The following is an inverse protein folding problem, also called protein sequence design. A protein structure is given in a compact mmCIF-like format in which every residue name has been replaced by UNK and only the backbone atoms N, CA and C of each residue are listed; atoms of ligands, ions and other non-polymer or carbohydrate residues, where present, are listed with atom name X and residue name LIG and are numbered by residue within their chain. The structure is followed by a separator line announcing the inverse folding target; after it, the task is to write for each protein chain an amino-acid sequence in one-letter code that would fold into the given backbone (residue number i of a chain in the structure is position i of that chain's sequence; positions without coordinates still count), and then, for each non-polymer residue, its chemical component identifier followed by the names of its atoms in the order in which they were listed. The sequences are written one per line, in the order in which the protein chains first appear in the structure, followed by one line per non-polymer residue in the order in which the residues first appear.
data_IF_910114370438
#
_entry.id   IF_910114370438
#
_cell.length_a   1.000
_cell.length_b   1.000
_cell.length_c   1.000
_cell.angle_alpha   90.00
_cell.angle_beta   90.00
_cell.angle_gamma   90.00
#
_symmetry.space_group_name_H-M   'P 1'
#
loop_
_entity.id
_entity.type
_entity.pdbx_description
1 polymer ?
2 non-polymer ?
3 non-polymer ?
4 water ?
#
# COMPACT_ATOMS: atom_id res chain seq x y z
N UNK A 3 -3.44 14.49 19.96
CA UNK A 3 -2.13 14.42 20.63
C UNK A 3 -2.24 13.40 21.74
N UNK A 4 -1.32 12.47 21.71
CA UNK A 4 -1.33 11.39 22.64
C UNK A 4 -0.25 11.68 23.65
N UNK A 5 -0.59 11.61 24.91
CA UNK A 5 0.42 11.74 25.97
C UNK A 5 1.33 10.52 26.02
N UNK A 6 2.67 10.72 26.18
CA UNK A 6 3.53 9.58 26.20
C UNK A 6 3.17 8.52 27.25
N UNK A 7 2.58 8.96 28.38
CA UNK A 7 2.30 8.02 29.48
C UNK A 7 1.17 7.09 29.16
N UNK A 8 0.45 7.37 28.05
CA UNK A 8 -0.61 6.49 27.58
C UNK A 8 -0.09 5.28 26.78
N UNK A 9 1.20 5.26 26.42
CA UNK A 9 1.77 4.20 25.59
C UNK A 9 2.72 3.30 26.34
N UNK A 10 2.68 2.02 26.00
CA UNK A 10 3.64 1.07 26.46
C UNK A 10 4.32 0.43 25.24
N UNK A 11 5.64 0.44 25.21
CA UNK A 11 6.40 -0.11 24.05
C UNK A 11 6.64 -1.54 24.43
N UNK A 12 6.23 -2.50 23.59
CA UNK A 12 6.33 -3.91 23.92
C UNK A 12 7.52 -4.54 23.23
N UNK A 13 7.61 -4.40 21.90
CA UNK A 13 8.66 -5.06 21.12
C UNK A 13 8.66 -4.55 19.73
N UNK A 14 9.83 -4.58 19.10
CA UNK A 14 9.97 -4.18 17.74
C UNK A 14 9.30 -5.18 16.79
N UNK A 15 8.61 -4.65 15.81
CA UNK A 15 7.91 -5.50 14.85
C UNK A 15 8.26 -5.15 13.41
N UNK A 16 8.96 -4.05 13.22
CA UNK A 16 9.41 -3.54 11.90
C UNK A 16 10.58 -2.57 12.02
N UNK A 17 11.37 -2.48 10.93
CA UNK A 17 12.32 -1.33 10.77
C UNK A 17 12.83 -1.23 9.33
N UNK A 18 13.38 -0.07 8.96
CA UNK A 18 13.84 0.21 7.59
C UNK A 18 14.22 1.67 7.33
N UNK A 21 10.25 2.62 9.23
CA UNK A 21 11.14 3.36 10.13
C UNK A 21 11.72 2.51 11.23
N UNK A 22 11.25 2.68 12.47
CA UNK A 22 11.19 1.63 13.45
C UNK A 22 9.70 1.52 13.82
N UNK A 23 9.22 0.31 13.95
CA UNK A 23 7.83 0.10 14.42
C UNK A 23 7.82 -0.80 15.59
N UNK A 24 7.06 -0.44 16.63
CA UNK A 24 6.87 -1.31 17.80
C UNK A 24 5.44 -1.67 17.98
N UNK A 25 5.20 -2.88 18.44
CA UNK A 25 3.93 -3.24 19.02
C UNK A 25 3.89 -2.46 20.34
N UNK A 26 2.78 -1.78 20.64
CA UNK A 26 2.61 -1.15 21.92
C UNK A 26 1.21 -1.38 22.40
N UNK A 27 0.92 -0.92 23.62
CA UNK A 27 -0.44 -0.94 24.14
C UNK A 27 -0.79 0.49 24.40
N UNK A 28 -2.06 0.81 24.18
CA UNK A 28 -2.59 2.18 24.41
C UNK A 28 -3.50 2.08 25.60
N UNK A 29 -3.18 2.84 26.66
CA UNK A 29 -3.89 2.77 27.96
C UNK A 29 -3.98 1.34 28.46
N UNK A 30 -2.84 0.65 28.38
CA UNK A 30 -2.60 -0.73 28.81
C UNK A 30 -3.63 -1.77 28.41
N UNK A 31 -4.44 -1.50 27.38
CA UNK A 31 -5.49 -2.46 26.99
C UNK A 31 -5.35 -2.89 25.50
N UNK A 32 -5.21 -1.94 24.62
CA UNK A 32 -5.42 -2.23 23.22
C UNK A 32 -4.12 -2.16 22.48
N UNK A 33 -3.93 -3.09 21.57
CA UNK A 33 -2.69 -3.11 20.77
C UNK A 33 -2.69 -1.97 19.72
N UNK A 34 -1.51 -1.42 19.54
CA UNK A 34 -1.27 -0.40 18.58
C UNK A 34 0.09 -0.69 17.95
N UNK A 35 0.31 -0.08 16.80
CA UNK A 35 1.62 -0.06 16.15
C UNK A 35 2.14 1.35 16.25
N UNK A 36 3.31 1.48 16.88
CA UNK A 36 3.91 2.79 17.13
C UNK A 36 5.10 2.97 16.18
N UNK A 37 5.04 4.00 15.32
CA UNK A 37 6.06 4.22 14.32
C UNK A 37 6.91 5.39 14.81
N UNK A 38 8.22 5.19 14.87
CA UNK A 38 9.14 6.27 15.22
C UNK A 38 10.11 6.55 14.09
N UNK A 39 10.61 7.79 14.02
CA UNK A 39 11.58 8.18 12.98
C UNK A 39 12.95 7.49 13.21
N UNK A 40 13.59 7.09 12.11
CA UNK A 40 14.76 6.22 12.17
C UNK A 40 16.05 7.06 12.21
N UNK A 41 16.74 7.06 13.36
CA UNK A 41 17.94 7.89 13.59
C UNK A 41 17.81 9.31 13.02
N UNK A 42 18.12 9.46 11.73
CA UNK A 42 18.00 10.73 11.02
C UNK A 42 17.61 10.52 9.57
N UNK A 43 17.06 9.35 9.27
CA UNK A 43 16.69 8.99 7.90
C UNK A 43 15.71 9.99 7.29
N UNK A 44 14.87 10.57 8.14
CA UNK A 44 13.81 11.46 7.69
C UNK A 44 13.66 12.50 8.81
N UNK A 45 12.93 13.57 8.54
CA UNK A 45 12.78 14.63 9.55
C UNK A 45 11.45 14.48 10.31
N UNK A 46 11.35 15.20 11.42
CA UNK A 46 10.13 15.23 12.22
C UNK A 46 9.01 15.95 11.48
N UNK A 47 9.35 17.02 10.75
CA UNK A 47 8.40 17.73 9.89
C UNK A 47 7.73 16.84 8.83
N UNK A 48 8.51 15.94 8.25
CA UNK A 48 7.96 14.93 7.36
C UNK A 48 6.90 14.14 8.11
N UNK A 49 7.27 13.65 9.31
CA UNK A 49 6.30 12.88 10.11
C UNK A 49 5.06 13.71 10.33
N UNK A 50 5.25 14.97 10.68
CA UNK A 50 4.15 15.90 10.94
C UNK A 50 3.25 16.09 9.74
N UNK A 51 3.86 16.13 8.57
CA UNK A 51 3.09 16.26 7.34
C UNK A 51 2.20 15.05 7.04
N UNK A 52 2.77 13.85 7.23
CA UNK A 52 2.02 12.60 7.19
C UNK A 52 0.85 12.63 8.15
N UNK A 53 1.09 13.11 9.39
CA UNK A 53 0.02 13.12 10.37
C UNK A 53 -1.09 14.09 10.04
N UNK A 54 -0.68 15.25 9.53
CA UNK A 54 -1.66 16.27 9.23
C UNK A 54 -2.62 15.79 8.10
N UNK A 55 -2.06 15.00 7.19
CA UNK A 55 -2.85 14.38 6.10
C UNK A 55 -3.69 13.28 6.74
N UNK A 56 -3.01 12.29 7.33
CA UNK A 56 -3.71 11.11 7.77
C UNK A 56 -4.73 11.34 8.89
N UNK A 57 -4.57 12.32 9.77
CA UNK A 57 -5.54 12.52 10.86
C UNK A 57 -6.91 12.97 10.36
N UNK A 58 -6.99 13.52 9.16
CA UNK A 58 -8.24 13.94 8.58
C UNK A 58 -8.99 12.80 7.92
N UNK A 59 -8.33 11.63 7.76
CA UNK A 59 -8.86 10.49 6.94
C UNK A 59 -9.33 9.33 7.80
N UNK A 60 -10.39 8.64 7.35
CA UNK A 60 -10.88 7.47 8.00
C UNK A 60 -11.69 6.63 7.07
N UNK A 61 -11.25 5.40 6.85
CA UNK A 61 -11.95 4.47 5.97
C UNK A 61 -11.54 3.09 6.49
N UNK A 62 -12.42 2.08 6.45
CA UNK A 62 -12.14 0.75 6.97
C UNK A 62 -11.05 -0.07 6.25
N UNK A 63 -10.64 0.35 5.04
CA UNK A 63 -9.59 -0.32 4.27
C UNK A 63 -8.35 0.54 4.15
N UNK A 64 -8.20 1.51 5.04
CA UNK A 64 -6.96 2.32 5.21
C UNK A 64 -6.54 2.13 6.65
N UNK A 65 -5.29 1.79 6.88
CA UNK A 65 -4.74 1.68 8.28
C UNK A 65 -5.00 3.02 8.96
N UNK A 66 -5.59 3.03 10.14
CA UNK A 66 -5.93 4.27 10.80
C UNK A 66 -4.78 4.88 11.57
N UNK A 67 -4.53 6.15 11.39
CA UNK A 67 -3.61 6.88 12.30
C UNK A 67 -4.47 7.36 13.44
N UNK A 68 -4.22 6.90 14.63
CA UNK A 68 -4.93 7.34 15.82
C UNK A 68 -4.49 8.67 16.36
N UNK A 69 -3.24 9.02 16.19
CA UNK A 69 -2.71 10.18 16.88
C UNK A 69 -1.20 10.29 16.82
N UNK A 70 -0.71 11.41 17.33
CA UNK A 70 0.73 11.69 17.36
C UNK A 70 1.18 11.99 18.79
N UNK A 71 2.30 11.43 19.16
CA UNK A 71 2.92 11.67 20.43
C UNK A 71 4.03 12.69 20.18
N UNK A 72 3.68 13.95 20.46
CA UNK A 72 4.58 15.09 20.29
C UNK A 72 5.66 15.18 21.38
N UNK A 73 5.40 14.66 22.56
CA UNK A 73 6.37 14.76 23.66
C UNK A 73 7.31 13.52 23.72
N UNK A 74 7.46 12.82 22.62
CA UNK A 74 8.50 11.83 22.51
C UNK A 74 9.60 12.47 21.69
N UNK A 75 10.82 11.95 21.85
CA UNK A 75 11.95 12.30 21.01
C UNK A 75 12.59 11.01 20.43
N UNK A 76 12.53 10.86 19.13
CA UNK A 76 11.79 11.74 18.25
C UNK A 76 10.28 11.43 18.40
N UNK A 77 9.42 12.26 17.81
CA UNK A 77 7.98 12.08 17.89
C UNK A 77 7.55 10.74 17.29
N UNK A 78 6.40 10.29 17.74
CA UNK A 78 5.94 9.06 17.21
C UNK A 78 4.48 9.10 16.78
N UNK A 79 4.20 8.21 15.84
CA UNK A 79 2.90 8.08 15.28
C UNK A 79 2.28 6.82 15.79
N UNK A 80 1.02 6.88 16.13
CA UNK A 80 0.31 5.77 16.77
C UNK A 80 -0.82 5.28 15.83
N UNK A 81 -0.65 4.06 15.33
CA UNK A 81 -1.51 3.44 14.32
C UNK A 81 -2.24 2.23 14.81
N UNK A 82 -3.32 1.96 14.07
CA UNK A 82 -4.01 0.70 14.13
C UNK A 82 -3.04 -0.44 13.97
N UNK A 83 -3.16 -1.40 14.89
CA UNK A 83 -2.35 -2.63 14.81
C UNK A 83 -3.00 -3.65 13.89
N UNK A 84 -2.23 -4.11 12.92
CA UNK A 84 -2.64 -5.08 11.94
C UNK A 84 -1.96 -6.41 12.24
N UNK A 85 -2.81 -7.35 12.64
CA UNK A 85 -2.34 -8.58 13.29
C UNK A 85 -1.37 -9.40 12.50
N UNK A 86 -1.50 -9.43 11.18
CA UNK A 86 -0.74 -10.38 10.39
C UNK A 86 0.34 -9.74 9.55
N UNK A 87 0.63 -8.47 9.80
CA UNK A 87 1.75 -7.83 9.10
C UNK A 87 1.57 -7.55 7.59
N UNK A 88 2.67 -7.39 6.90
CA UNK A 88 2.56 -6.87 5.55
C UNK A 88 2.07 -7.90 4.54
N UNK A 89 1.34 -7.40 3.56
CA UNK A 89 0.72 -8.26 2.58
C UNK A 89 1.73 -9.04 1.73
N UNK A 90 2.83 -8.41 1.34
CA UNK A 90 3.80 -9.06 0.53
C UNK A 90 4.33 -10.33 1.21
N UNK A 91 4.69 -10.24 2.49
CA UNK A 91 5.16 -11.41 3.26
C UNK A 91 4.10 -12.47 3.45
N UNK A 92 2.86 -12.04 3.59
CA UNK A 92 1.76 -12.92 3.84
C UNK A 92 1.46 -13.72 2.60
N UNK A 93 1.46 -13.05 1.45
CA UNK A 93 1.26 -13.77 0.20
C UNK A 93 2.34 -14.85 0.05
N UNK A 94 3.57 -14.48 0.34
CA UNK A 94 4.67 -15.39 0.08
C UNK A 94 4.67 -16.56 1.03
N UNK A 95 4.39 -16.26 2.28
CA UNK A 95 4.33 -17.24 3.33
C UNK A 95 3.16 -18.23 3.15
N UNK A 96 2.00 -17.77 2.73
CA UNK A 96 0.81 -18.64 2.63
C UNK A 96 0.58 -19.11 1.18
N UNK A 97 1.55 -18.87 0.28
CA UNK A 97 1.44 -19.24 -1.12
C UNK A 97 1.02 -20.72 -1.25
N UNK A 98 0.07 -20.94 -2.14
CA UNK A 98 -0.53 -22.22 -2.46
C UNK A 98 -1.79 -22.49 -1.69
N UNK A 99 -2.17 -21.60 -0.79
CA UNK A 99 -3.40 -21.78 -0.02
C UNK A 99 -4.57 -20.88 -0.43
N UNK A 100 -4.34 -20.08 -1.44
CA UNK A 100 -5.30 -19.04 -1.87
C UNK A 100 -6.10 -19.45 -3.08
N UNK A 101 -7.41 -19.38 -2.93
CA UNK A 101 -8.30 -19.48 -4.08
C UNK A 101 -8.35 -18.15 -4.85
N UNK A 102 -8.68 -18.17 -6.15
CA UNK A 102 -8.79 -16.92 -6.89
C UNK A 102 -9.76 -15.93 -6.21
N UNK A 103 -10.89 -16.42 -5.69
CA UNK A 103 -11.93 -15.56 -5.10
C UNK A 103 -11.38 -14.79 -3.91
N UNK A 104 -10.53 -15.42 -3.15
CA UNK A 104 -9.85 -14.80 -2.01
C UNK A 104 -8.86 -13.67 -2.46
N UNK A 105 -8.10 -13.98 -3.50
CA UNK A 105 -7.21 -13.00 -4.06
C UNK A 105 -7.96 -11.80 -4.61
N UNK A 106 -9.10 -12.08 -5.27
CA UNK A 106 -9.92 -11.00 -5.73
C UNK A 106 -10.39 -10.11 -4.58
N UNK A 107 -10.83 -10.74 -3.50
CA UNK A 107 -11.31 -10.00 -2.31
C UNK A 107 -10.24 -9.07 -1.74
N UNK A 108 -8.97 -9.51 -1.79
CA UNK A 108 -7.87 -8.70 -1.34
C UNK A 108 -7.72 -7.46 -2.27
N UNK A 109 -7.85 -7.68 -3.57
CA UNK A 109 -7.74 -6.55 -4.49
C UNK A 109 -8.90 -5.59 -4.27
N UNK A 110 -10.10 -6.09 -4.00
CA UNK A 110 -11.25 -5.24 -3.77
C UNK A 110 -11.05 -4.39 -2.50
N UNK A 111 -10.56 -5.03 -1.42
CA UNK A 111 -10.22 -4.29 -0.20
C UNK A 111 -9.35 -3.05 -0.57
N UNK A 112 -8.22 -3.30 -1.22
CA UNK A 112 -7.27 -2.24 -1.55
C UNK A 112 -7.94 -1.19 -2.45
N UNK A 113 -8.71 -1.64 -3.44
CA UNK A 113 -9.37 -0.75 -4.35
C UNK A 113 -10.34 0.19 -3.55
N UNK A 114 -11.04 -0.35 -2.58
CA UNK A 114 -11.91 0.44 -1.73
C UNK A 114 -11.13 1.56 -0.97
N UNK A 115 -9.97 1.21 -0.40
CA UNK A 115 -9.09 2.15 0.25
C UNK A 115 -8.66 3.23 -0.72
N UNK A 116 -8.18 2.78 -1.88
CA UNK A 116 -7.71 3.72 -2.88
C UNK A 116 -8.82 4.62 -3.47
N UNK A 117 -10.02 4.14 -3.64
CA UNK A 117 -11.11 4.94 -4.10
C UNK A 117 -11.45 6.00 -3.10
N UNK A 118 -11.35 5.67 -1.81
CA UNK A 118 -11.45 6.72 -0.75
C UNK A 118 -10.35 7.78 -0.87
N UNK A 119 -9.12 7.35 -1.04
CA UNK A 119 -8.04 8.33 -1.23
C UNK A 119 -8.26 9.22 -2.45
N UNK A 120 -8.72 8.62 -3.52
CA UNK A 120 -9.06 9.34 -4.71
C UNK A 120 -10.12 10.39 -4.44
N UNK A 121 -11.20 10.00 -3.75
CA UNK A 121 -12.26 10.93 -3.37
C UNK A 121 -11.73 12.05 -2.52
N UNK A 122 -10.79 11.76 -1.63
CA UNK A 122 -10.22 12.72 -0.71
C UNK A 122 -9.08 13.60 -1.32
N UNK A 123 -8.74 13.40 -2.59
CA UNK A 123 -7.65 14.11 -3.29
C UNK A 123 -6.33 13.85 -2.64
N UNK A 124 -6.04 12.58 -2.33
CA UNK A 124 -4.77 12.21 -1.74
C UNK A 124 -4.11 11.20 -2.70
N UNK A 125 -2.85 11.42 -3.01
CA UNK A 125 -2.06 10.48 -3.85
C UNK A 125 -1.21 9.69 -2.89
N UNK A 126 -1.24 8.37 -3.03
CA UNK A 126 -0.46 7.49 -2.20
C UNK A 126 0.99 7.60 -2.53
N UNK A 127 1.30 7.42 -3.81
CA UNK A 127 2.67 7.45 -4.38
C UNK A 127 3.58 6.27 -4.23
N UNK A 128 3.30 5.36 -3.36
CA UNK A 128 4.09 4.18 -3.24
C UNK A 128 3.21 2.95 -2.94
N UNK A 129 2.12 2.77 -3.73
CA UNK A 129 1.28 1.62 -3.55
C UNK A 129 1.99 0.37 -4.04
N UNK A 130 1.98 -0.68 -3.20
CA UNK A 130 2.62 -1.93 -3.48
C UNK A 130 2.18 -2.89 -2.45
N UNK A 131 2.28 -4.19 -2.70
CA UNK A 131 1.91 -5.17 -1.66
C UNK A 131 2.67 -5.03 -0.34
N UNK A 132 3.91 -4.58 -0.42
CA UNK A 132 4.76 -4.38 0.76
C UNK A 132 4.20 -3.28 1.64
N UNK A 133 3.34 -2.44 1.06
CA UNK A 133 2.72 -1.29 1.75
C UNK A 133 1.24 -1.47 2.07
N UNK A 134 0.77 -2.73 2.00
CA UNK A 134 -0.56 -3.14 2.45
C UNK A 134 -0.35 -4.06 3.65
N UNK A 135 -1.34 -4.07 4.52
CA UNK A 135 -1.31 -4.89 5.76
C UNK A 135 -2.49 -5.82 5.86
N UNK A 136 -2.35 -6.89 6.64
CA UNK A 136 -3.33 -7.91 6.71
C UNK A 136 -3.85 -7.95 8.12
N UNK A 137 -5.17 -7.86 8.27
CA UNK A 137 -5.81 -7.77 9.59
C UNK A 137 -6.53 -9.04 9.95
N UNK A 138 -7.49 -8.87 10.85
CA UNK A 138 -8.40 -9.94 11.20
C UNK A 138 -9.31 -10.27 10.02
N UNK A 139 -9.59 -11.56 9.93
CA UNK A 139 -10.42 -12.12 8.91
C UNK A 139 -9.74 -11.92 7.58
N UNK A 140 -8.44 -11.75 7.55
CA UNK A 140 -7.77 -11.61 6.26
C UNK A 140 -8.16 -10.33 5.47
N UNK A 141 -8.63 -9.30 6.18
CA UNK A 141 -8.93 -8.02 5.54
C UNK A 141 -7.61 -7.35 5.19
N UNK A 142 -7.52 -6.76 4.02
CA UNK A 142 -6.40 -5.98 3.61
C UNK A 142 -6.69 -4.50 3.81
N UNK A 143 -5.68 -3.80 4.33
CA UNK A 143 -5.70 -2.31 4.40
C UNK A 143 -4.47 -1.70 3.84
N UNK A 144 -4.65 -0.54 3.22
CA UNK A 144 -3.55 0.19 2.60
C UNK A 144 -2.77 0.90 3.74
N UNK A 145 -1.46 0.87 3.70
CA UNK A 145 -0.61 1.47 4.74
C UNK A 145 -0.05 2.76 4.31
N UNK A 146 0.59 3.34 5.32
CA UNK A 146 0.62 4.76 5.49
C UNK A 146 1.22 5.49 4.27
N UNK A 147 0.98 6.80 4.26
CA UNK A 147 1.26 7.69 3.13
C UNK A 147 1.19 9.09 3.72
N UNK A 148 1.77 10.07 3.03
CA UNK A 148 1.79 11.42 3.56
C UNK A 148 3.11 12.11 3.38
N UNK A 166 14.52 3.73 -5.97
CA UNK A 166 13.22 4.31 -6.30
C UNK A 166 12.33 3.11 -6.75
N UNK A 167 11.05 3.07 -6.33
CA UNK A 167 10.21 1.90 -6.65
C UNK A 167 9.67 1.93 -8.10
N UNK A 168 10.62 1.81 -9.04
CA UNK A 168 10.30 1.79 -10.45
C UNK A 168 9.33 0.69 -10.80
N UNK A 169 9.42 -0.47 -10.15
CA UNK A 169 8.59 -1.61 -10.54
C UNK A 169 7.09 -1.33 -10.42
N UNK A 170 6.75 -0.36 -9.56
CA UNK A 170 5.33 0.00 -9.30
C UNK A 170 4.99 1.36 -9.92
N UNK A 171 5.94 1.97 -10.61
CA UNK A 171 5.75 3.34 -11.12
C UNK A 171 5.26 3.46 -12.52
N UNK A 172 4.25 4.32 -12.74
CA UNK A 172 3.82 4.61 -14.10
C UNK A 172 4.95 5.29 -14.88
N UNK A 173 4.91 5.29 -16.23
CA UNK A 173 5.99 5.89 -17.03
C UNK A 173 6.11 7.38 -16.79
N UNK A 174 5.00 8.10 -16.54
CA UNK A 174 5.10 9.54 -16.27
C UNK A 174 5.68 9.81 -14.91
N UNK A 175 5.56 8.82 -14.01
CA UNK A 175 6.18 9.00 -12.73
C UNK A 175 7.71 8.72 -12.84
N UNK A 176 8.06 7.57 -13.41
CA UNK A 176 9.52 7.28 -13.49
C UNK A 176 10.26 8.26 -14.42
N UNK A 177 9.58 8.85 -15.39
CA UNK A 177 10.24 9.79 -16.29
C UNK A 177 10.24 11.26 -15.79
N UNK A 178 9.15 11.67 -15.13
CA UNK A 178 8.91 13.08 -14.89
C UNK A 178 8.37 13.43 -13.49
N UNK A 179 8.22 12.43 -12.63
CA UNK A 179 7.64 12.65 -11.29
C UNK A 179 6.23 13.28 -11.38
N UNK A 180 5.45 12.87 -12.37
CA UNK A 180 4.11 13.37 -12.50
C UNK A 180 3.12 12.47 -11.80
N UNK A 181 2.92 12.70 -10.51
CA UNK A 181 2.01 11.87 -9.69
C UNK A 181 0.58 12.33 -9.87
N UNK A 182 -0.36 11.39 -9.80
CA UNK A 182 -1.81 11.67 -9.83
C UNK A 182 -2.52 10.48 -9.27
N UNK A 183 -3.85 10.55 -9.12
CA UNK A 183 -4.58 9.27 -8.77
C UNK A 183 -4.37 8.23 -9.86
N UNK A 184 -4.17 8.72 -11.11
CA UNK A 184 -3.95 7.79 -12.20
C UNK A 184 -2.60 7.07 -12.17
N UNK A 185 -1.61 7.68 -11.56
CA UNK A 185 -0.34 6.97 -11.37
C UNK A 185 -0.50 5.95 -10.25
N UNK A 186 -1.34 6.26 -9.24
CA UNK A 186 -1.66 5.23 -8.25
C UNK A 186 -2.40 4.04 -8.86
N UNK A 187 -3.21 4.29 -9.90
CA UNK A 187 -3.88 3.26 -10.62
C UNK A 187 -2.94 2.26 -11.28
N UNK A 188 -1.89 2.82 -11.90
CA UNK A 188 -0.83 1.98 -12.49
C UNK A 188 -0.24 1.07 -11.37
N UNK A 189 0.13 1.66 -10.24
CA UNK A 189 0.64 0.90 -9.11
C UNK A 189 -0.31 -0.17 -8.66
N UNK A 190 -1.59 0.19 -8.59
CA UNK A 190 -2.65 -0.78 -8.20
C UNK A 190 -2.74 -1.99 -9.15
N UNK A 191 -2.54 -1.77 -10.45
CA UNK A 191 -2.43 -2.84 -11.38
C UNK A 191 -1.26 -3.80 -11.06
N UNK A 192 -0.11 -3.23 -10.73
CA UNK A 192 1.03 -4.03 -10.32
C UNK A 192 0.66 -4.77 -9.02
N UNK A 193 0.08 -4.07 -8.07
CA UNK A 193 -0.32 -4.75 -6.83
C UNK A 193 -1.26 -5.91 -7.15
N UNK A 194 -2.23 -5.72 -8.08
CA UNK A 194 -3.08 -6.85 -8.44
C UNK A 194 -2.28 -8.03 -8.93
N UNK A 195 -1.28 -7.76 -9.75
CA UNK A 195 -0.35 -8.78 -10.24
C UNK A 195 0.42 -9.50 -9.12
N UNK A 196 0.89 -8.73 -8.17
CA UNK A 196 1.48 -9.29 -6.95
C UNK A 196 0.54 -10.22 -6.19
N UNK A 197 -0.69 -9.77 -5.97
CA UNK A 197 -1.65 -10.57 -5.27
C UNK A 197 -1.97 -11.88 -6.00
N UNK A 198 -2.33 -11.77 -7.27
CA UNK A 198 -2.62 -12.93 -8.06
C UNK A 198 -1.47 -13.84 -8.29
N UNK A 199 -0.26 -13.27 -8.23
CA UNK A 199 0.96 -14.10 -8.27
C UNK A 199 1.49 -14.61 -6.93
N UNK A 200 0.71 -14.42 -5.88
CA UNK A 200 1.09 -14.79 -4.56
C UNK A 200 2.46 -14.30 -4.08
N UNK A 201 2.75 -13.04 -4.38
CA UNK A 201 3.94 -12.39 -3.87
C UNK A 201 5.17 -12.48 -4.73
N UNK A 202 5.03 -12.97 -5.95
CA UNK A 202 6.16 -12.94 -6.85
C UNK A 202 6.59 -11.47 -7.04
N UNK A 203 7.89 -11.29 -7.27
CA UNK A 203 8.43 -10.00 -7.61
C UNK A 203 8.21 -9.63 -9.08
N UNK A 204 7.56 -8.50 -9.35
CA UNK A 204 7.34 -8.05 -10.69
C UNK A 204 8.65 -7.91 -11.50
N UNK A 205 8.58 -8.27 -12.74
CA UNK A 205 9.64 -8.03 -13.75
C UNK A 205 10.86 -8.89 -13.45
N UNK A 206 10.63 -10.06 -12.85
CA UNK A 206 11.74 -11.00 -12.45
C UNK A 206 12.82 -10.29 -11.64
N UNK A 207 12.43 -9.32 -10.86
CA UNK A 207 13.41 -8.50 -10.13
C UNK A 207 14.50 -7.80 -10.94
N UNK A 208 14.22 -7.54 -12.24
CA UNK A 208 15.16 -6.75 -13.09
C UNK A 208 15.39 -5.41 -12.50
N UNK A 209 16.49 -4.81 -12.98
CA UNK A 209 16.95 -3.53 -12.47
C UNK A 209 16.00 -2.41 -12.84
N UNK A 210 16.10 -1.32 -12.11
CA UNK A 210 15.27 -0.16 -12.38
C UNK A 210 15.48 0.34 -13.78
N UNK A 211 16.75 0.40 -14.25
CA UNK A 211 17.04 0.79 -15.63
C UNK A 211 16.36 -0.14 -16.60
N UNK A 212 16.44 -1.42 -16.34
CA UNK A 212 15.86 -2.33 -17.30
C UNK A 212 14.32 -2.23 -17.32
N UNK A 213 13.73 -2.01 -16.17
CA UNK A 213 12.28 -1.91 -16.10
C UNK A 213 11.85 -0.63 -16.83
N UNK A 214 12.52 0.50 -16.62
CA UNK A 214 12.21 1.70 -17.34
C UNK A 214 12.24 1.41 -18.80
N UNK A 215 13.28 0.76 -19.27
CA UNK A 215 13.31 0.38 -20.70
C UNK A 215 12.18 -0.54 -21.15
N UNK A 216 11.85 -1.53 -20.32
CA UNK A 216 10.71 -2.44 -20.59
C UNK A 216 9.39 -1.67 -20.77
N UNK A 217 8.98 -0.90 -19.75
CA UNK A 217 7.72 -0.19 -19.78
C UNK A 217 7.68 0.91 -20.89
N UNK A 218 8.81 1.57 -21.11
CA UNK A 218 8.87 2.62 -22.15
C UNK A 218 8.61 2.04 -23.52
N UNK A 219 9.08 0.80 -23.76
CA UNK A 219 8.90 0.22 -25.07
C UNK A 219 7.51 -0.41 -25.27
N UNK A 220 6.74 -0.54 -24.18
CA UNK A 220 5.40 -1.17 -24.23
C UNK A 220 5.30 -2.60 -23.65
N UNK A 221 6.38 -3.13 -23.08
CA UNK A 221 6.33 -4.42 -22.36
C UNK A 221 5.35 -4.32 -21.18
N UNK A 222 4.62 -5.38 -20.93
CA UNK A 222 3.72 -5.50 -19.73
C UNK A 222 3.84 -6.91 -19.10
N UNK A 223 3.62 -7.01 -17.78
CA UNK A 223 3.61 -8.23 -17.08
C UNK A 223 2.64 -9.23 -17.67
N UNK A 224 3.04 -10.51 -17.72
CA UNK A 224 2.21 -11.62 -18.22
C UNK A 224 1.20 -12.09 -17.17
N UNK A 225 0.21 -12.83 -17.59
CA UNK A 225 -0.93 -13.18 -16.66
C UNK A 225 -0.50 -14.22 -15.64
N UNK A 226 -0.77 -13.96 -14.34
CA UNK A 226 -0.57 -15.00 -13.36
C UNK A 226 -1.60 -16.08 -13.54
N UNK A 227 -1.27 -17.32 -13.19
CA UNK A 227 -2.12 -18.47 -13.33
C UNK A 227 -3.50 -18.26 -12.73
N UNK A 228 -3.52 -17.72 -11.52
CA UNK A 228 -4.75 -17.57 -10.76
C UNK A 228 -5.61 -16.41 -11.19
N UNK A 229 -5.11 -15.53 -12.07
CA UNK A 229 -5.91 -14.48 -12.63
C UNK A 229 -6.71 -14.95 -13.85
N UNK A 230 -8.03 -14.81 -13.83
CA UNK A 230 -8.80 -15.07 -15.06
C UNK A 230 -8.41 -14.09 -16.22
N UNK A 231 -8.84 -14.40 -17.46
CA UNK A 231 -8.74 -13.46 -18.53
C UNK A 231 -9.37 -12.10 -18.20
N UNK A 232 -10.53 -12.11 -17.50
CA UNK A 232 -11.21 -10.89 -17.19
C UNK A 232 -10.38 -10.02 -16.22
N UNK A 233 -9.88 -10.64 -15.17
CA UNK A 233 -9.02 -9.95 -14.18
C UNK A 233 -7.77 -9.37 -14.90
N UNK A 234 -7.24 -10.15 -15.83
CA UNK A 234 -6.03 -9.74 -16.53
C UNK A 234 -6.27 -8.56 -17.40
N UNK A 235 -7.45 -8.44 -18.04
CA UNK A 235 -7.72 -7.24 -18.76
C UNK A 235 -7.88 -5.99 -17.88
N UNK A 236 -8.40 -6.13 -16.66
CA UNK A 236 -8.46 -5.00 -15.74
C UNK A 236 -7.03 -4.59 -15.38
N UNK A 237 -6.14 -5.54 -15.17
CA UNK A 237 -4.74 -5.20 -14.86
C UNK A 237 -4.16 -4.41 -16.01
N UNK A 238 -4.38 -4.88 -17.25
CA UNK A 238 -3.83 -4.20 -18.39
C UNK A 238 -4.36 -2.81 -18.62
N UNK A 239 -5.64 -2.59 -18.27
CA UNK A 239 -6.18 -1.29 -18.31
C UNK A 239 -5.49 -0.32 -17.37
N UNK A 240 -5.09 -0.84 -16.21
CA UNK A 240 -4.35 -0.03 -15.26
C UNK A 240 -2.96 0.40 -15.82
N UNK A 241 -2.43 -0.33 -16.79
CA UNK A 241 -1.08 -0.08 -17.34
C UNK A 241 -1.09 0.55 -18.73
N UNK A 242 -2.16 1.31 -19.04
CA UNK A 242 -2.13 2.15 -20.25
C UNK A 242 -1.05 3.18 -20.08
N UNK A 243 -0.35 3.45 -21.20
CA UNK A 243 0.73 4.42 -21.19
C UNK A 243 0.31 5.84 -20.70
N UNK A 244 -0.78 6.43 -21.20
CA UNK A 244 -1.25 7.73 -20.74
C UNK A 244 -2.14 7.50 -19.52
N UNK A 245 -1.98 8.32 -18.49
CA UNK A 245 -2.89 8.22 -17.34
C UNK A 245 -4.34 8.50 -17.72
N UNK A 246 -4.52 9.36 -18.71
CA UNK A 246 -5.86 9.62 -19.24
C UNK A 246 -6.61 8.37 -19.69
N UNK A 247 -5.89 7.37 -20.13
CA UNK A 247 -6.48 6.12 -20.60
C UNK A 247 -6.67 5.04 -19.55
N UNK A 248 -6.30 5.29 -18.29
CA UNK A 248 -6.47 4.29 -17.22
C UNK A 248 -7.81 4.58 -16.51
N UNK A 249 -8.42 3.57 -15.93
CA UNK A 249 -9.70 3.81 -15.19
C UNK A 249 -9.43 4.47 -13.84
N UNK A 250 -10.29 5.39 -13.42
CA UNK A 250 -10.22 5.87 -12.02
C UNK A 250 -10.52 4.71 -11.06
N UNK A 251 -10.11 4.88 -9.83
CA UNK A 251 -10.44 3.89 -8.78
C UNK A 251 -11.93 3.68 -8.59
N UNK A 252 -12.69 4.73 -8.75
CA UNK A 252 -14.16 4.62 -8.67
C UNK A 252 -14.69 3.66 -9.73
N UNK A 253 -14.07 3.67 -10.90
CA UNK A 253 -14.50 2.79 -12.00
C UNK A 253 -13.96 1.39 -11.76
N UNK A 254 -12.70 1.27 -11.34
CA UNK A 254 -12.17 -0.08 -10.99
C UNK A 254 -12.99 -0.74 -9.94
N UNK A 255 -13.45 0.03 -8.92
CA UNK A 255 -14.21 -0.54 -7.82
C UNK A 255 -15.50 -1.19 -8.35
N UNK A 256 -16.15 -0.52 -9.27
CA UNK A 256 -17.39 -1.05 -9.85
C UNK A 256 -17.06 -2.30 -10.67
N UNK A 257 -15.92 -2.29 -11.38
CA UNK A 257 -15.53 -3.49 -12.16
C UNK A 257 -15.21 -4.69 -11.28
N UNK A 258 -14.38 -4.49 -10.24
CA UNK A 258 -14.03 -5.56 -9.32
C UNK A 258 -15.22 -6.08 -8.51
N UNK A 259 -16.12 -5.18 -8.13
CA UNK A 259 -17.30 -5.60 -7.41
C UNK A 259 -18.28 -6.39 -8.28
N UNK A 260 -18.25 -6.21 -9.59
CA UNK A 260 -19.19 -6.87 -10.46
C UNK A 260 -18.77 -8.26 -10.76
N UNK A 261 -17.53 -8.65 -10.41
CA UNK A 261 -17.07 -9.96 -10.80
C UNK A 261 -17.79 -11.07 -10.02
#
# INVERSE_FOLDING_TARGET
GSVIDPSELTFVQEIGSGQFGLVHLGYWLNKDKVAIKTIREGAMSEEDFIEEAEVMMKLSHPKLVQLYGVCLEQAPICLVFEFMEHGCLSDYLRTQRGLFAAETLLGMCLDVCEGMAYLEEASVIHRDLAARNCLVGENQVIKVSDFGMTRFVLDDQYTSSTGTKFPVKWASPEVFSFSRYSSKSDVWSFGVLMWEVFSEGKIPYENRSNSEVVEDISTGFRLYKPRLASTHVYQIMNHCWKERPEDRPAFSRLLRQLAAIAASGL
#
